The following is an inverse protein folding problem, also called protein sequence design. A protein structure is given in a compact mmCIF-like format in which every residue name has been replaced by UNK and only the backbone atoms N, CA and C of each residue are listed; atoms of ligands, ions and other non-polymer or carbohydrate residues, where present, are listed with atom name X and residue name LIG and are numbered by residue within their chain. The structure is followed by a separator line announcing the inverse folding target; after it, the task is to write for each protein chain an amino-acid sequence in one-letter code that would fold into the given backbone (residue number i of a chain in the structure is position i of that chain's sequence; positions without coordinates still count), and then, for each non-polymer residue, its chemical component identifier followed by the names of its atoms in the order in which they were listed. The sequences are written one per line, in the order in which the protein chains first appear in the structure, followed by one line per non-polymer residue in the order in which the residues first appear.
data_IF_490078614485
#
_entry.id   IF_490078614485
#
_cell.length_a   1.000
_cell.length_b   1.000
_cell.length_c   1.000
_cell.angle_alpha   90.00
_cell.angle_beta   90.00
_cell.angle_gamma   90.00
#
_symmetry.space_group_name_H-M   'P 1'
#
loop_
_entity.id
_entity.type
_entity.pdbx_description
1 polymer ?
#
# COMPACT_ATOMS: atom_id res chain seq x y z
N UNK A 1 21.01 -0.67 44.84
CA UNK A 1 19.35 -0.21 44.63
C UNK A 1 19.48 0.35 43.32
N UNK A 2 19.65 1.83 43.22
CA UNK A 2 19.80 2.37 42.40
C UNK A 2 19.77 1.75 40.95
N UNK A 3 20.94 1.50 40.58
CA UNK A 3 21.06 1.36 39.45
C UNK A 3 20.16 -0.45 39.32
N UNK A 4 19.77 -0.64 40.01
CA UNK A 4 18.48 -1.92 39.96
C UNK A 4 17.69 -1.22 39.06
N UNK A 5 17.14 -0.11 39.99
CA UNK A 5 15.47 0.39 40.14
C UNK A 5 16.09 1.37 38.43
N UNK A 6 17.25 2.06 37.72
CA UNK A 6 17.40 2.77 36.45
C UNK A 6 17.13 1.46 35.71
N UNK A 7 17.65 0.38 35.72
CA UNK A 7 17.61 -0.46 34.35
C UNK A 7 15.95 -1.45 34.65
N UNK A 8 15.55 -1.67 35.42
CA UNK A 8 13.96 -1.81 35.48
C UNK A 8 13.14 -0.63 34.81
N UNK A 9 13.45 0.14 35.35
CA UNK A 9 12.94 1.76 34.47
C UNK A 9 12.89 1.99 33.15
N UNK A 10 14.07 1.93 32.77
CA UNK A 10 14.69 1.64 31.31
C UNK A 10 14.07 0.30 30.67
N UNK A 11 14.44 -0.61 31.04
CA UNK A 11 13.07 -1.99 30.20
C UNK A 11 12.20 -1.75 30.20
N UNK A 12 11.01 -0.98 31.27
CA UNK A 12 9.62 -0.67 30.98
C UNK A 12 9.37 0.35 30.38
N UNK A 13 10.20 1.42 29.81
CA UNK A 13 10.03 2.51 29.09
C UNK A 13 9.82 1.99 27.91
N UNK A 14 11.22 1.21 27.56
CA UNK A 14 11.54 0.27 26.07
C UNK A 14 10.09 -0.58 25.72
N UNK A 15 9.58 -1.16 26.65
CA UNK A 15 8.75 -2.18 26.32
C UNK A 15 7.57 -1.31 25.97
N UNK A 16 7.27 -0.10 26.73
CA UNK A 16 5.85 0.55 26.47
C UNK A 16 5.96 0.98 25.44
N UNK A 17 7.42 1.87 24.93
CA UNK A 17 7.39 2.32 23.41
C UNK A 17 7.41 1.92 22.61
N UNK A 18 7.65 0.35 22.28
CA UNK A 18 7.54 -0.73 21.63
C UNK A 18 5.92 -1.50 20.93
N UNK A 19 5.50 -1.21 22.55
CA UNK A 19 3.65 -1.29 22.65
C UNK A 19 3.29 -0.28 21.82
N UNK A 20 3.66 0.77 22.07
CA UNK A 20 2.95 2.28 21.75
C UNK A 20 2.86 2.01 19.86
N UNK A 21 4.96 2.21 19.82
CA UNK A 21 4.65 1.72 18.11
C UNK A 21 4.03 0.76 17.41
N UNK A 22 3.87 -0.62 18.02
CA UNK A 22 3.32 -1.63 17.63
C UNK A 22 1.69 -0.94 17.47
N UNK A 23 1.47 -0.74 18.40
CA UNK A 23 -0.41 -0.14 18.53
C UNK A 23 -0.80 1.11 17.12
N UNK A 24 0.35 1.70 16.97
CA UNK A 24 0.23 2.88 15.90
C UNK A 24 0.90 2.15 14.48
N UNK A 25 1.62 1.20 14.47
CA UNK A 25 1.66 0.75 13.31
C UNK A 25 0.61 -0.53 12.63
N UNK A 26 0.05 -0.92 13.17
CA UNK A 26 -0.93 -2.06 12.90
C UNK A 26 -1.83 -1.38 11.37
N UNK A 27 -1.74 -2.66 10.87
CA UNK A 27 -2.34 -2.10 9.78
C UNK A 27 -3.99 -1.36 9.41
N UNK A 28 -4.51 -0.43 8.89
CA UNK A 28 -5.47 -0.07 8.71
C UNK A 28 -6.38 -0.67 7.39
N UNK A 29 -8.00 -1.97 7.69
CA UNK A 29 -8.09 -1.59 6.43
C UNK A 29 -9.96 -1.10 6.16
N UNK A 30 -10.38 -0.88 4.78
CA UNK A 30 -11.52 -0.69 4.56
C UNK A 30 -12.40 -1.54 4.41
N UNK A 31 -13.60 -1.52 5.67
CA UNK A 31 -14.45 -3.21 5.68
C UNK A 31 -15.63 -3.08 4.48
N UNK A 32 -15.54 -3.71 3.47
CA UNK A 32 -16.91 -3.59 2.20
C UNK A 32 -18.14 -3.08 2.85
N UNK A 33 -18.19 -3.30 3.89
CA UNK A 33 -19.75 -2.90 4.85
C UNK A 33 -19.90 -0.88 4.67
N UNK A 34 -18.44 -0.52 4.12
CA UNK A 34 -18.57 0.98 4.28
C UNK A 34 -18.45 1.44 2.59
N UNK A 35 -18.63 0.29 1.95
CA UNK A 35 -18.61 0.80 0.23
C UNK A 35 -19.99 0.76 -0.09
N UNK A 36 -20.70 2.21 -0.52
CA UNK A 36 -21.72 2.44 -1.30
C UNK A 36 -22.28 1.34 -1.64
N UNK A 37 -23.15 1.04 -2.51
CA UNK A 37 -23.88 0.13 -3.74
C UNK A 37 -23.38 0.70 -4.79
N UNK A 38 -22.39 0.36 -5.77
CA UNK A 38 -22.65 1.23 -7.32
C UNK A 38 -22.75 0.61 -8.47
N UNK A 39 -23.22 1.14 -9.91
CA UNK A 39 -22.56 0.46 -10.71
C UNK A 39 -21.36 0.83 -11.77
N UNK A 40 -20.70 0.24 -12.04
CA UNK A 40 -19.08 0.85 -12.26
C UNK A 40 -19.00 1.55 -13.91
N UNK A 41 -18.60 3.01 -13.36
CA UNK A 41 -18.60 3.50 -14.54
C UNK A 41 -17.10 3.60 -15.36
N UNK A 42 -16.94 2.92 -16.66
CA UNK A 42 -15.78 2.86 -16.65
C UNK A 42 -15.42 4.33 -17.80
N UNK A 43 -15.91 5.18 -18.02
CA UNK A 43 -15.84 6.19 -19.01
C UNK A 43 -15.17 7.06 -17.52
N UNK A 44 -15.80 7.16 -16.64
CA UNK A 44 -15.11 7.84 -15.38
C UNK A 44 -13.73 6.97 -14.67
N UNK A 45 -13.68 5.99 -14.65
CA UNK A 45 -12.46 5.37 -13.90
C UNK A 45 -11.43 5.96 -15.03
N UNK A 46 -11.65 5.61 -16.96
CA UNK A 46 -10.88 6.03 -17.36
C UNK A 46 -9.80 7.27 -16.93
N UNK A 47 -10.70 8.32 -17.21
CA UNK A 47 -10.77 10.00 -16.36
C UNK A 47 -10.19 9.63 -15.11
N UNK A 48 -10.44 9.15 -14.15
CA UNK A 48 -9.56 8.85 -12.71
C UNK A 48 -8.30 8.41 -12.81
N UNK A 49 -8.18 6.87 -13.81
CA UNK A 49 -6.47 6.74 -14.11
C UNK A 49 -5.84 8.18 -14.60
N UNK A 50 -6.65 8.18 -15.67
CA UNK A 50 -5.72 9.52 -16.14
C UNK A 50 -4.81 10.53 -15.11
N UNK A 51 -5.91 11.37 -14.43
CA UNK A 51 -6.09 12.41 -13.52
C UNK A 51 -4.91 11.71 -12.15
N UNK A 52 -5.35 10.73 -12.00
CA UNK A 52 -4.41 10.22 -11.29
C UNK A 52 -2.79 9.60 -11.72
N UNK A 53 -2.78 9.68 -12.76
CA UNK A 53 -1.17 9.56 -13.69
C UNK A 53 -0.80 8.50 -12.92
N UNK A 54 -1.28 7.26 -12.70
CA UNK A 54 -1.23 5.80 -12.58
C UNK A 54 0.00 5.02 -13.77
N UNK A 55 0.19 5.71 -14.68
CA UNK A 55 0.51 4.75 -16.07
C UNK A 55 1.93 5.58 -15.42
N UNK A 56 2.47 6.31 -14.85
CA UNK A 56 3.57 7.00 -14.88
C UNK A 56 4.69 6.26 -14.50
N UNK A 57 4.13 5.77 -13.13
CA UNK A 57 5.27 4.61 -11.96
C UNK A 57 4.40 3.52 -12.90
N UNK A 58 3.34 2.85 -12.85
CA UNK A 58 2.97 1.41 -12.94
C UNK A 58 3.10 1.22 -14.24
N UNK A 59 3.35 1.81 -15.66
CA UNK A 59 3.95 1.64 -16.81
C UNK A 59 5.04 0.60 -16.73
N UNK A 60 5.05 -0.43 -17.63
CA UNK A 60 6.12 -1.20 -17.56
C UNK A 60 7.27 -0.20 -18.43
N UNK A 61 8.64 -0.21 -17.87
CA UNK A 61 9.43 0.71 -18.54
C UNK A 61 9.87 0.33 -20.30
N UNK A 62 10.20 1.58 -20.52
CA UNK A 62 10.05 1.25 -22.57
C UNK A 62 9.15 0.96 -23.37
N UNK A 63 7.84 0.71 -22.70
CA UNK A 63 6.78 -0.46 -23.60
C UNK A 63 5.50 1.21 -23.74
N UNK A 64 5.32 0.98 -24.92
CA UNK A 64 4.55 1.65 -25.80
C UNK A 64 2.97 2.13 -24.99
N UNK A 65 2.46 0.89 -24.71
CA UNK A 65 1.32 1.03 -24.15
C UNK A 65 1.12 0.95 -22.79
N UNK A 66 0.97 2.43 -22.59
CA UNK A 66 1.08 3.09 -20.94
C UNK A 66 -0.11 2.13 -20.30
N UNK A 67 -0.87 1.70 -20.58
CA UNK A 67 -2.23 1.20 -19.94
C UNK A 67 -2.34 -0.23 -19.65
N UNK A 68 -0.56 -0.97 -20.04
CA UNK A 68 -0.23 -2.00 -19.43
C UNK A 68 0.38 -1.92 -18.37
N UNK A 69 0.00 -1.59 -16.76
CA UNK A 69 0.73 -1.52 -16.05
C UNK A 69 1.22 -2.75 -14.60
N UNK A 70 2.23 -3.59 -15.81
CA UNK A 70 3.16 -4.33 -15.28
C UNK A 70 3.76 -4.07 -14.49
N UNK A 71 4.26 -2.82 -13.94
CA UNK A 71 5.12 -2.40 -12.53
C UNK A 71 6.51 -2.15 -13.52
N UNK A 72 7.49 -2.41 -12.46
CA UNK A 72 9.01 -2.56 -12.98
C UNK A 72 9.83 -1.38 -12.81
N UNK A 73 9.06 -0.16 -12.60
CA UNK A 73 9.97 0.82 -12.71
C UNK A 73 10.65 0.87 -11.63
N UNK A 74 12.40 1.34 -11.46
CA UNK A 74 13.08 1.18 -10.87
C UNK A 74 13.17 2.25 -9.68
N UNK A 75 13.03 2.80 -8.97
CA UNK A 75 13.17 3.80 -7.94
C UNK A 75 14.03 3.55 -7.14
N UNK A 76 15.07 4.24 -6.83
CA UNK A 76 16.65 4.20 -6.18
C UNK A 76 16.48 5.27 -4.79
N UNK A 77 16.84 5.02 -3.69
CA UNK A 77 17.18 6.14 -2.85
C UNK A 77 18.31 5.14 -2.00
N UNK A 78 18.64 6.27 -0.74
CA UNK A 78 19.73 5.76 -0.21
C UNK A 78 19.74 4.21 0.53
N UNK A 79 18.82 3.82 0.57
CA UNK A 79 18.03 2.80 1.46
C UNK A 79 17.77 1.55 1.12
N UNK A 80 18.01 1.73 -0.56
CA UNK A 80 18.07 0.19 -1.51
C UNK A 80 17.63 1.16 -3.26
N UNK A 81 16.88 -0.12 -3.98
CA UNK A 81 16.07 0.23 -4.99
C UNK A 81 14.88 -0.52 -4.53
N UNK A 82 13.77 0.34 -5.00
CA UNK A 82 12.00 -0.21 -4.98
C UNK A 82 11.66 -0.20 -6.12
N UNK A 83 10.78 -1.19 -6.45
CA UNK A 83 10.25 -1.31 -7.60
C UNK A 83 8.68 -1.01 -8.00
N UNK A 84 8.49 -0.79 -9.07
CA UNK A 84 7.54 0.14 -8.51
C UNK A 84 6.00 -1.73 -8.70
N UNK A 85 5.33 -1.78 -7.79
CA UNK A 85 4.34 -3.33 -8.66
C UNK A 85 3.36 -3.31 -9.47
N UNK A 86 3.17 -4.11 -10.12
CA UNK A 86 2.34 -5.04 -10.54
C UNK A 86 0.68 -4.10 -10.72
N UNK A 87 0.23 -3.45 -11.35
CA UNK A 87 -1.15 -3.13 -11.00
C UNK A 87 -2.19 -3.22 -11.92
N UNK A 88 -1.84 -4.33 -13.01
CA UNK A 88 -2.79 -4.63 -13.68
C UNK A 88 -3.95 -5.43 -13.58
N UNK A 89 -4.67 -5.91 -14.17
CA UNK A 89 -5.47 -6.99 -14.37
C UNK A 89 -5.68 -8.38 -14.13
N UNK A 90 -3.85 -8.36 -14.51
CA UNK A 90 -3.61 -10.27 -14.09
C UNK A 90 -3.89 -10.69 -12.72
N UNK A 91 -4.98 -11.80 -12.57
CA UNK A 91 -5.11 -12.34 -11.57
C UNK A 91 -3.74 -12.80 -10.57
N UNK A 92 -2.95 -13.43 -10.74
CA UNK A 92 -1.67 -13.86 -10.55
C UNK A 92 -0.78 -12.46 -9.91
N UNK A 93 -0.14 -12.11 -10.97
CA UNK A 93 1.16 -11.10 -10.64
C UNK A 93 0.77 -10.15 -10.28
N UNK A 94 -0.90 -9.21 -10.55
CA UNK A 94 -1.49 -7.82 -10.64
C UNK A 94 -2.44 -8.15 -9.44
N UNK A 95 -3.40 -6.85 -9.95
CA UNK A 95 -4.88 -6.85 -8.86
C UNK A 95 -5.85 -7.30 -8.96
N UNK A 96 -6.31 -8.25 -10.25
CA UNK A 96 -6.66 -8.50 -10.65
C UNK A 96 -7.82 -9.27 -10.22
N UNK A 97 -6.91 -10.41 -9.24
CA UNK A 97 -8.01 -10.86 -7.55
C UNK A 97 -8.38 -10.10 -6.86
N UNK A 98 -8.10 -9.05 -6.74
CA UNK A 98 -8.58 -8.14 -5.44
C UNK A 98 -9.80 -7.96 -5.25
N UNK A 99 -10.68 -7.48 -4.17
CA UNK A 99 -11.95 -7.13 -4.08
C UNK A 99 -11.95 -5.42 -3.85
N UNK A 100 -13.07 -4.77 -4.41
CA UNK A 100 -12.97 -3.38 -4.45
C UNK A 100 -12.55 -2.45 -2.69
N UNK A 101 -12.98 -3.50 -1.69
CA UNK A 101 -12.48 -3.12 -0.08
C UNK A 101 -10.99 -3.27 -0.27
N UNK A 102 -10.01 -3.98 -0.82
CA UNK A 102 -9.04 -4.04 -0.67
C UNK A 102 -8.20 -2.97 -1.60
N UNK A 103 -8.65 -2.81 -3.16
CA UNK A 103 -8.17 -1.72 -3.69
C UNK A 103 -8.59 -0.25 -2.92
N UNK A 104 -9.45 -0.15 -2.63
CA UNK A 104 -9.71 0.93 -1.71
C UNK A 104 -8.88 1.23 -0.76
N UNK A 105 -8.78 0.26 0.17
CA UNK A 105 -7.66 0.06 1.08
C UNK A 105 -6.33 0.38 0.91
N UNK A 106 -5.44 -0.12 -0.30
CA UNK A 106 -4.49 0.17 -0.91
C UNK A 106 -4.27 1.28 -1.22
N UNK A 107 -5.45 2.13 -1.61
CA UNK A 107 -5.48 3.65 -2.13
C UNK A 107 -5.24 4.50 -1.22
N UNK A 108 -6.40 4.21 0.16
CA UNK A 108 -6.39 5.35 1.06
C UNK A 108 -5.83 5.25 2.50
N UNK A 109 -5.30 3.67 2.58
CA UNK A 109 -4.60 3.50 3.38
C UNK A 109 -3.10 2.86 3.90
N UNK A 110 -2.92 2.95 2.09
CA UNK A 110 -1.44 2.45 1.40
C UNK A 110 -1.02 0.80 2.00
N UNK A 111 -2.10 0.05 2.27
CA UNK A 111 -2.20 -1.18 2.63
C UNK A 111 -2.64 -2.21 1.53
N UNK A 112 -1.51 -2.96 1.00
CA UNK A 112 -2.19 -4.27 0.27
C UNK A 112 -2.79 -5.37 1.07
N UNK A 113 -3.59 -6.44 0.17
CA UNK A 113 -3.88 -7.50 0.92
C UNK A 113 -2.89 -8.45 1.69
N UNK A 114 -1.94 -8.15 1.38
CA UNK A 114 -0.29 -8.71 1.79
C UNK A 114 -0.01 -8.02 2.80
N UNK A 115 0.16 -7.22 3.00
CA UNK A 115 0.74 -6.25 4.07
C UNK A 115 1.53 -4.89 3.44
#
# INVERSE_FOLDING_TARGET
MARKLVVVGTVVVAALALVAFWLLTIPETVPASVLAPHTPDLANGKIMFHAGGCASCHAVPKQEDKTRLGGGLALGSPFGTFYVPNISSDRTDGIGAWTEAQFVTAMVKGTSPTG
#
